data_IF_143266309586
#
_entry.id   IF_143266309586
#
_cell.length_a   1.000
_cell.length_b   1.000
_cell.length_c   1.000
_cell.angle_alpha   90.00
_cell.angle_beta   90.00
_cell.angle_gamma   90.00
#
_symmetry.space_group_name_H-M   'P 1'
#
loop_
_entity.id
_entity.type
_entity.pdbx_description
1 polymer ?
#
# COMPACT_ATOMS: atom_id res chain seq x y z
N UNK A 1 16.98 5.59 -117.54
CA UNK A 1 15.55 4.47 -117.38
C UNK A 1 16.10 3.68 -116.80
N UNK A 2 15.61 3.96 -115.31
CA UNK A 2 15.62 2.72 -114.43
C UNK A 2 14.54 2.96 -113.64
N UNK A 3 14.05 1.30 -113.53
CA UNK A 3 12.98 0.97 -112.69
C UNK A 3 12.91 0.39 -111.44
N UNK A 4 12.05 1.34 -110.51
CA UNK A 4 12.32 1.40 -109.24
C UNK A 4 10.94 -0.24 -108.91
N UNK A 5 11.81 -0.79 -108.16
CA UNK A 5 11.14 -2.12 -107.54
C UNK A 5 10.22 -1.73 -105.99
N UNK A 6 8.99 -2.19 -106.37
CA UNK A 6 7.88 -2.25 -105.31
C UNK A 6 8.57 -3.08 -103.77
N UNK A 7 9.13 -2.57 -102.88
CA UNK A 7 8.86 -2.38 -102.00
C UNK A 7 7.73 -2.86 -100.82
N UNK A 8 7.87 -4.24 -101.19
CA UNK A 8 6.99 -4.55 -99.73
C UNK A 8 7.19 -4.20 -97.91
N UNK A 9 6.00 -3.39 -97.55
CA UNK A 9 6.08 -3.06 -96.28
C UNK A 9 5.87 -4.58 -95.31
N UNK A 10 7.01 -4.66 -94.07
CA UNK A 10 6.26 -5.80 -93.67
C UNK A 10 5.37 -5.23 -92.45
N UNK A 11 4.80 -6.32 -92.21
CA UNK A 11 3.34 -5.86 -91.40
C UNK A 11 3.98 -5.83 -89.94
N UNK A 12 3.95 -4.96 -89.66
CA UNK A 12 4.23 -5.07 -87.77
C UNK A 12 2.90 -5.19 -87.16
N UNK A 13 2.73 -6.05 -86.75
CA UNK A 13 1.69 -7.02 -86.05
C UNK A 13 2.44 -7.55 -84.82
N UNK A 14 2.29 -5.92 -83.87
CA UNK A 14 3.41 -6.17 -82.61
C UNK A 14 1.83 -6.96 -81.84
N UNK A 15 2.27 -8.24 -81.60
CA UNK A 15 1.51 -9.46 -80.72
C UNK A 15 2.20 -8.66 -78.86
N UNK A 16 1.27 -8.00 -78.36
CA UNK A 16 0.72 -7.54 -77.36
C UNK A 16 0.65 -9.18 -76.31
N UNK A 17 2.10 -9.43 -76.01
CA UNK A 17 1.51 -10.54 -74.63
C UNK A 17 1.19 -9.70 -73.79
N UNK A 18 -0.22 -9.82 -73.50
CA UNK A 18 -1.30 -9.93 -72.14
C UNK A 18 -0.42 -10.65 -71.23
N UNK A 19 1.06 -10.09 -70.55
CA UNK A 19 0.98 -10.92 -68.88
C UNK A 19 0.25 -10.99 -68.23
N UNK A 20 -0.73 -12.45 -68.38
CA UNK A 20 -1.33 -12.87 -67.01
C UNK A 20 -1.01 -12.77 -65.92
N UNK A 21 -1.04 -11.45 -64.98
CA UNK A 21 -0.37 -11.58 -63.48
C UNK A 21 -1.14 -12.81 -62.75
N UNK A 22 -0.10 -13.65 -62.82
CA UNK A 22 -0.86 -14.83 -61.84
C UNK A 22 -1.21 -14.08 -60.60
N UNK A 23 -2.25 -14.16 -59.99
CA UNK A 23 -2.15 -13.70 -58.47
C UNK A 23 -1.34 -14.06 -57.46
N UNK A 24 -0.43 -13.63 -57.07
CA UNK A 24 0.90 -13.94 -56.08
C UNK A 24 -0.23 -14.87 -55.45
N UNK A 25 0.18 -15.46 -54.37
CA UNK A 25 -0.11 -16.90 -53.42
C UNK A 25 -0.50 -16.22 -52.34
N UNK A 26 -1.28 -15.76 -52.23
CA UNK A 26 -1.59 -14.56 -50.93
C UNK A 26 -1.02 -15.95 -49.52
N UNK A 27 0.23 -15.84 -49.16
CA UNK A 27 0.52 -16.67 -47.97
C UNK A 27 0.10 -16.58 -47.06
N UNK A 28 -0.79 -17.26 -46.13
CA UNK A 28 -1.26 -17.43 -45.34
C UNK A 28 0.03 -18.09 -44.66
N UNK A 29 0.53 -16.72 -43.88
CA UNK A 29 1.54 -16.99 -42.67
C UNK A 29 1.18 -18.20 -41.57
N UNK A 30 1.59 -18.93 -41.72
CA UNK A 30 1.23 -20.35 -40.74
C UNK A 30 1.92 -19.31 -39.62
N UNK A 31 1.10 -19.20 -38.75
CA UNK A 31 1.94 -18.37 -37.00
C UNK A 31 2.23 -19.85 -36.74
N UNK A 32 3.65 -19.41 -36.23
CA UNK A 32 4.63 -20.48 -36.21
C UNK A 32 3.50 -21.22 -34.50
N UNK A 33 3.49 -22.35 -34.62
CA UNK A 33 3.01 -22.94 -32.74
C UNK A 33 3.84 -22.22 -31.95
N UNK A 34 4.93 -21.92 -32.18
CA UNK A 34 5.98 -21.55 -31.31
C UNK A 34 5.78 -19.99 -30.55
N UNK A 35 5.15 -19.32 -32.24
CA UNK A 35 4.70 -17.64 -31.53
C UNK A 35 3.58 -17.59 -30.85
N UNK A 36 2.65 -19.02 -31.25
CA UNK A 36 1.63 -18.65 -30.34
C UNK A 36 1.34 -18.91 -28.88
N UNK A 37 2.52 -19.86 -28.92
CA UNK A 37 3.27 -20.60 -27.32
C UNK A 37 3.94 -19.51 -26.66
N UNK A 38 4.35 -18.65 -27.21
CA UNK A 38 5.30 -17.67 -26.84
C UNK A 38 4.17 -16.49 -25.90
N UNK A 39 3.33 -16.10 -26.92
CA UNK A 39 2.59 -15.40 -26.60
C UNK A 39 1.47 -15.43 -25.78
N UNK A 40 0.66 -17.25 -25.67
CA UNK A 40 0.42 -17.14 -24.46
C UNK A 40 1.17 -17.14 -23.24
N UNK A 41 2.29 -17.38 -23.22
CA UNK A 41 3.46 -17.48 -21.96
C UNK A 41 3.52 -16.11 -21.54
N UNK A 42 3.54 -15.08 -22.42
CA UNK A 42 4.04 -14.01 -22.03
C UNK A 42 2.30 -13.13 -21.65
N UNK A 43 1.56 -13.56 -22.06
CA UNK A 43 0.22 -13.17 -21.26
C UNK A 43 -0.33 -13.72 -20.23
N UNK A 44 0.34 -15.19 -19.76
CA UNK A 44 0.29 -15.37 -18.51
C UNK A 44 1.06 -14.65 -17.40
N UNK A 45 2.17 -14.61 -17.69
CA UNK A 45 3.16 -13.34 -17.15
C UNK A 45 2.59 -12.28 -16.90
N UNK A 46 2.29 -11.95 -17.59
CA UNK A 46 1.38 -10.36 -17.39
C UNK A 46 0.18 -10.00 -16.57
N UNK A 47 -0.70 -11.25 -16.66
CA UNK A 47 -1.36 -11.40 -15.83
C UNK A 47 -1.72 -11.62 -14.53
N UNK A 48 -0.09 -12.68 -14.28
CA UNK A 48 -0.13 -12.95 -12.51
C UNK A 48 0.47 -11.32 -12.33
N UNK A 49 1.52 -10.99 -13.05
CA UNK A 49 2.29 -9.82 -12.33
C UNK A 49 1.42 -8.36 -11.69
N UNK A 50 0.17 -8.63 -13.16
CA UNK A 50 -0.61 -7.43 -13.09
C UNK A 50 -1.50 -8.02 -11.89
N UNK A 51 -2.00 -9.45 -11.94
CA UNK A 51 -2.73 -9.44 -10.41
C UNK A 51 -1.94 -9.23 -8.99
N UNK A 52 -0.49 -9.55 -8.75
CA UNK A 52 0.20 -9.12 -7.86
C UNK A 52 0.80 -7.56 -7.37
N UNK A 53 0.91 -6.60 -8.15
CA UNK A 53 0.72 -5.47 -8.81
C UNK A 53 -0.89 -4.81 -8.13
N UNK A 54 -2.01 -5.35 -8.78
CA UNK A 54 -3.43 -5.09 -8.06
C UNK A 54 -3.14 -5.30 -6.80
N UNK A 55 -3.02 -6.40 -6.33
CA UNK A 55 -3.00 -6.96 -4.31
C UNK A 55 -2.11 -5.81 -4.26
N UNK A 56 -0.98 -5.83 -4.32
CA UNK A 56 0.09 -4.87 -3.57
C UNK A 56 -0.14 -3.11 -3.38
N UNK A 57 -0.69 -2.62 -4.67
CA UNK A 57 -1.20 -1.38 -4.65
C UNK A 57 -2.83 -0.93 -4.58
N UNK A 58 -3.56 -1.88 -4.42
CA UNK A 58 -5.21 -1.78 -4.03
C UNK A 58 -5.23 -2.98 -3.12
N UNK A 59 -5.23 -3.36 -2.85
CA UNK A 59 -5.94 -4.47 -1.66
C UNK A 59 -5.24 -4.68 -0.66
N UNK A 60 -4.01 -4.53 -0.47
CA UNK A 60 -2.96 -4.81 1.08
C UNK A 60 -3.32 -2.92 1.71
N UNK A 61 -3.03 -1.91 0.94
CA UNK A 61 -3.78 -0.67 1.52
C UNK A 61 -5.37 -0.53 1.72
N UNK A 62 -6.13 -1.09 1.42
CA UNK A 62 -7.92 -0.89 1.67
C UNK A 62 -7.52 -1.98 3.22
N UNK A 63 -7.30 -2.90 3.13
CA UNK A 63 -7.09 -3.94 3.88
C UNK A 63 -6.74 -3.12 5.15
N UNK A 64 -5.12 -2.78 5.38
CA UNK A 64 -4.49 -1.65 6.34
C UNK A 64 -5.77 -0.57 6.87
N UNK A 65 -6.32 0.02 5.64
CA UNK A 65 -7.36 0.96 6.22
C UNK A 65 -8.51 0.55 7.25
N UNK A 66 -8.97 -0.58 6.44
CA UNK A 66 -10.11 -1.15 7.01
C UNK A 66 -9.68 -1.80 8.55
N UNK A 67 -8.51 -2.24 8.45
CA UNK A 67 -8.15 -2.91 9.51
C UNK A 67 -8.15 -1.62 10.93
N UNK A 68 -7.39 -0.65 10.82
CA UNK A 68 -7.05 0.68 11.46
C UNK A 68 -8.77 1.01 11.80
N UNK A 69 -9.43 1.62 10.77
CA UNK A 69 -10.95 1.79 11.06
C UNK A 69 -11.31 1.07 11.89
N UNK A 70 -11.34 0.26 12.17
CA UNK A 70 -12.20 -1.08 12.92
C UNK A 70 -11.57 -1.01 14.48
N UNK A 71 -10.45 -0.73 14.36
CA UNK A 71 -9.77 -0.80 16.25
C UNK A 71 -10.01 0.39 16.30
N UNK A 72 -9.95 1.27 15.79
CA UNK A 72 -10.00 3.05 15.95
C UNK A 72 -12.05 3.57 16.90
N UNK A 73 -12.53 2.52 15.88
CA UNK A 73 -14.14 2.45 16.37
C UNK A 73 -14.32 1.77 17.54
N UNK A 74 -13.32 0.87 18.01
CA UNK A 74 -13.71 -0.24 18.84
C UNK A 74 -13.18 0.79 20.61
N UNK A 75 -11.90 1.30 19.95
CA UNK A 75 -10.96 2.35 20.71
C UNK A 75 -11.96 3.33 20.79
N UNK A 76 -12.51 4.21 20.39
CA UNK A 76 -13.69 5.22 20.63
C UNK A 76 -14.86 4.82 21.32
N UNK A 77 -15.49 3.26 20.80
CA UNK A 77 -16.64 2.90 21.51
C UNK A 77 -16.61 2.48 22.90
N UNK A 78 -15.34 2.31 23.24
CA UNK A 78 -14.55 1.47 24.44
C UNK A 78 -14.51 3.08 25.70
N UNK A 79 -14.43 4.15 25.03
CA UNK A 79 -14.35 5.63 25.33
C UNK A 79 -12.89 6.08 25.46
N UNK A 80 -12.01 5.82 24.66
CA UNK A 80 -10.86 5.73 23.99
C UNK A 80 -10.47 7.28 23.39
N UNK A 81 -12.31 8.29 23.51
CA UNK A 81 -11.94 9.70 22.55
C UNK A 81 -10.78 9.83 23.10
N UNK A 82 -9.96 10.36 22.45
CA UNK A 82 -8.81 11.58 22.44
C UNK A 82 -9.36 12.82 22.61
N UNK A 83 -8.93 13.58 23.80
CA UNK A 83 -9.24 15.41 23.23
C UNK A 83 -9.39 15.37 24.89
N UNK A 84 -10.10 16.88 24.22
CA UNK A 84 -10.76 17.83 25.94
C UNK A 84 -12.08 16.73 26.86
N UNK A 85 -11.75 16.77 28.00
CA UNK A 85 -12.93 16.10 28.44
C UNK A 85 -14.34 16.28 28.40
N UNK A 86 -15.33 15.66 28.21
CA UNK A 86 -16.40 16.17 28.03
C UNK A 86 -17.23 16.91 28.95
N UNK A 87 -18.00 18.01 28.99
CA UNK A 87 -18.40 19.13 29.32
C UNK A 87 -18.51 19.04 30.42
N UNK A 88 -18.78 18.11 31.72
CA UNK A 88 -18.87 18.11 32.65
C UNK A 88 -17.58 17.12 33.56
N UNK A 89 -16.91 16.39 33.00
CA UNK A 89 -15.85 15.84 33.18
C UNK A 89 -14.28 16.01 33.75
N UNK A 90 -14.14 15.45 34.18
CA UNK A 90 -12.80 15.77 35.39
C UNK A 90 -11.69 15.38 34.69
N UNK A 91 -10.44 16.00 33.99
CA UNK A 91 -8.98 15.13 33.60
C UNK A 91 -9.12 13.65 34.38
N UNK A 92 -8.96 13.54 35.35
CA UNK A 92 -9.07 12.84 35.79
C UNK A 92 -9.90 11.26 35.70
N UNK A 93 -11.26 11.90 35.34
CA UNK A 93 -12.58 10.39 35.03
C UNK A 93 -12.02 10.07 33.71
N UNK A 94 -11.72 11.74 32.41
CA UNK A 94 -11.10 11.30 31.11
C UNK A 94 -10.02 10.36 30.88
N UNK A 95 -9.14 10.32 32.35
CA UNK A 95 -7.85 9.73 32.07
C UNK A 95 -8.07 7.95 32.50
N UNK A 96 -9.35 8.01 33.06
CA UNK A 96 -9.61 6.51 33.94
C UNK A 96 -10.50 5.64 32.60
N UNK A 97 -11.32 6.71 31.89
CA UNK A 97 -12.27 6.01 30.80
C UNK A 97 -10.77 5.63 29.51
N UNK A 98 -9.67 6.50 29.32
CA UNK A 98 -8.92 5.56 28.63
C UNK A 98 -8.10 4.65 28.83
N UNK A 99 -7.69 4.54 30.01
CA UNK A 99 -7.03 3.46 30.57
C UNK A 99 -8.03 2.14 30.35
N UNK A 100 -9.28 2.43 30.73
CA UNK A 100 -10.49 1.13 30.39
C UNK A 100 -10.80 1.02 29.42
N UNK A 101 -10.36 1.86 28.06
CA UNK A 101 -10.42 1.95 26.44
C UNK A 101 -9.12 0.64 26.30
N UNK A 102 -8.02 1.05 26.80
CA UNK A 102 -7.08 0.38 26.54
C UNK A 102 -6.84 -1.12 27.11
N UNK A 103 -8.08 -1.11 28.68
CA UNK A 103 -8.00 -2.86 28.65
C UNK A 103 -9.26 -3.74 27.96
N UNK A 104 -9.99 -3.26 27.47
CA UNK A 104 -11.24 -3.80 26.55
C UNK A 104 -10.30 -3.83 25.21
N UNK A 105 -9.10 -2.82 24.39
CA UNK A 105 -8.76 -3.68 23.35
C UNK A 105 -8.02 -4.80 23.71
N UNK A 106 -7.33 -4.84 24.80
CA UNK A 106 -6.71 -6.04 25.47
C UNK A 106 -7.82 -7.51 25.69
N UNK A 107 -8.87 -7.33 25.18
CA UNK A 107 -9.44 -8.67 24.90
C UNK A 107 -9.52 -9.22 23.77
N UNK A 108 -9.31 -7.84 22.50
CA UNK A 108 -9.11 -8.56 21.44
C UNK A 108 -7.70 -9.12 21.09
N UNK A 109 -6.49 -8.65 21.46
CA UNK A 109 -5.63 -8.78 21.67
C UNK A 109 -4.59 -8.10 22.85
N UNK A 110 -4.36 -8.89 23.74
CA UNK A 110 -3.86 -8.83 25.07
C UNK A 110 -2.35 -7.84 25.10
N UNK A 111 -1.15 -8.36 23.86
CA UNK A 111 -0.06 -7.44 23.22
C UNK A 111 -0.37 -6.39 23.27
N UNK A 112 -1.95 -5.63 23.20
CA UNK A 112 -2.14 -3.95 23.33
C UNK A 112 -1.37 -3.25 24.66
N UNK A 113 -1.08 -2.73 24.66
CA UNK A 113 0.00 -1.98 25.63
C UNK A 113 -0.29 -0.62 25.67
N UNK A 114 -0.86 0.39 24.81
CA UNK A 114 -1.51 1.58 24.90
C UNK A 114 -1.71 1.75 23.29
N UNK A 115 -2.04 3.26 23.22
CA UNK A 115 -2.32 4.18 22.57
C UNK A 115 -1.41 5.31 21.74
N UNK A 116 -1.37 5.09 20.57
CA UNK A 116 -0.98 6.15 20.28
C UNK A 116 -1.53 7.12 19.01
N UNK A 117 -1.42 8.41 19.41
CA UNK A 117 -2.29 9.70 18.44
C UNK A 117 -1.31 11.13 18.61
N UNK A 118 -1.26 11.21 17.14
CA UNK A 118 -0.61 12.96 16.75
C UNK A 118 -1.75 13.07 16.25
N UNK A 119 -2.20 14.57 16.71
CA UNK A 119 -3.44 15.39 15.98
C UNK A 119 -2.68 15.70 14.82
N UNK A 120 -3.67 16.20 13.59
CA UNK A 120 -3.47 16.21 11.97
C UNK A 120 -2.07 15.00 11.36
N UNK A 121 -2.06 14.14 11.66
CA UNK A 121 -1.49 13.12 11.21
C UNK A 121 -2.33 11.89 11.37
N UNK A 122 -1.94 10.81 10.29
CA UNK A 122 -2.71 9.38 10.24
C UNK A 122 -2.21 8.16 11.08
N UNK A 123 -1.47 8.79 12.65
CA UNK A 123 -1.11 8.39 13.44
C UNK A 123 -1.94 7.98 14.57
N UNK A 124 -2.68 7.39 14.59
CA UNK A 124 -4.04 7.20 15.48
C UNK A 124 -4.40 5.62 15.59
N UNK A 125 -3.46 4.59 16.63
CA UNK A 125 -3.33 3.29 16.04
C UNK A 125 -2.64 2.81 17.77
N UNK A 126 -3.28 1.48 18.19
CA UNK A 126 -2.92 0.75 19.23
C UNK A 126 -1.31 0.56 19.04
N UNK A 127 -0.38 0.68 20.55
CA UNK A 127 0.82 0.40 20.47
C UNK A 127 0.75 -1.25 21.12
N UNK A 128 2.01 -2.23 20.67
CA UNK A 128 1.91 -3.55 21.02
C UNK A 128 3.11 -3.76 21.64
N UNK A 129 3.21 -4.92 22.82
CA UNK A 129 3.86 -5.28 23.15
C UNK A 129 4.63 -6.57 22.56
N UNK A 130 5.56 -6.57 21.61
CA UNK A 130 6.60 -8.00 21.19
C UNK A 130 6.68 -8.85 22.39
N UNK A 131 6.11 -10.17 21.77
CA UNK A 131 6.76 -11.75 23.01
C UNK A 131 8.44 -11.06 23.09
N UNK A 132 9.01 -12.12 24.32
CA UNK A 132 10.11 -11.59 24.60
C UNK A 132 10.98 -11.94 23.66
N UNK A 133 10.61 -13.54 23.03
CA UNK A 133 11.43 -14.47 22.44
C UNK A 133 11.51 -14.08 20.86
N UNK A 134 10.43 -13.04 20.31
CA UNK A 134 10.44 -12.84 18.82
C UNK A 134 10.21 -10.97 18.75
N UNK A 135 11.31 -9.74 18.91
CA UNK A 135 11.41 -8.48 19.31
C UNK A 135 10.45 -7.67 18.58
N UNK A 136 10.77 -8.38 16.68
CA UNK A 136 10.13 -8.18 16.11
C UNK A 136 8.88 -8.46 15.37
N UNK A 137 8.39 -9.23 16.17
CA UNK A 137 6.75 -9.68 16.21
C UNK A 137 6.24 -9.02 15.04
N UNK A 138 6.23 -7.98 15.60
CA UNK A 138 5.15 -6.95 15.34
C UNK A 138 5.52 -6.11 14.12
N UNK A 139 6.54 -6.77 13.73
CA UNK A 139 7.38 -5.57 12.01
C UNK A 139 6.72 -5.75 10.97
N UNK A 140 5.67 -7.18 10.78
CA UNK A 140 5.36 -7.61 9.69
C UNK A 140 3.89 -8.15 10.18
N UNK A 141 3.14 -7.73 11.27
CA UNK A 141 1.82 -8.27 11.66
C UNK A 141 1.44 -7.27 12.59
N UNK A 142 -0.29 -7.44 12.07
CA UNK A 142 -0.78 -6.33 12.36
C UNK A 142 -1.60 -6.60 13.89
N UNK A 143 -2.32 -5.91 14.66
CA UNK A 143 -2.89 -6.16 15.66
C UNK A 143 -3.80 -7.47 15.70
N UNK A 144 -4.11 -7.65 14.81
CA UNK A 144 -4.67 -9.12 14.75
C UNK A 144 -3.98 -10.26 14.49
N UNK A 145 -2.39 -10.18 14.43
CA UNK A 145 -1.40 -10.90 14.82
C UNK A 145 -1.61 -11.87 13.14
N UNK A 146 -2.14 -10.99 11.56
CA UNK A 146 -1.89 -10.92 10.67
C UNK A 146 -0.98 -11.12 9.97
N UNK A 147 -0.29 -11.64 9.03
CA UNK A 147 0.69 -11.08 7.95
C UNK A 147 0.58 -10.00 7.36
N UNK A 148 1.23 -9.06 7.65
CA UNK A 148 1.09 -7.31 6.64
C UNK A 148 2.58 -6.86 6.65
N UNK A 149 2.47 -6.27 5.41
CA UNK A 149 3.78 -5.26 4.97
C UNK A 149 3.64 -3.86 5.59
N UNK A 150 2.99 -3.86 6.54
CA UNK A 150 2.41 -2.11 7.42
C UNK A 150 3.16 -2.34 8.77
N UNK A 151 3.03 -3.98 8.77
CA UNK A 151 2.88 -3.72 10.55
C UNK A 151 2.07 -3.03 11.36
N UNK A 152 2.78 -2.74 12.69
CA UNK A 152 2.31 -2.35 13.84
C UNK A 152 3.09 -1.29 14.14
N UNK A 153 2.91 -0.33 15.28
CA UNK A 153 3.78 0.41 16.08
C UNK A 153 3.65 -0.40 17.57
N UNK A 154 4.72 -0.89 17.86
CA UNK A 154 4.84 -1.69 18.86
C UNK A 154 6.62 -1.12 19.34
N UNK A 155 6.53 -1.51 21.15
CA UNK A 155 7.42 -1.16 21.89
C UNK A 155 8.68 -1.32 21.56
N UNK A 156 10.15 -1.35 22.45
CA UNK A 156 11.09 -2.09 22.59
C UNK A 156 10.52 -2.71 23.37
N UNK A 157 11.45 -3.96 23.11
CA UNK A 157 11.47 -5.20 24.57
C UNK A 157 12.13 -4.80 25.22
N UNK A 158 13.52 -3.25 25.06
CA UNK A 158 13.45 -3.40 26.31
C UNK A 158 13.31 -1.71 27.09
N UNK A 159 12.21 -1.36 26.57
CA UNK A 159 11.59 -0.44 27.00
C UNK A 159 10.06 -0.83 27.58
N UNK A 160 9.94 -1.26 28.46
CA UNK A 160 8.78 -1.86 29.23
C UNK A 160 7.69 -0.66 29.72
N UNK A 161 6.57 -1.31 29.68
CA UNK A 161 5.33 0.25 29.99
C UNK A 161 6.03 0.65 31.26
N UNK A 162 5.83 1.93 31.79
CA UNK A 162 5.84 2.97 32.39
C UNK A 162 7.41 2.85 32.59
N UNK A 163 8.44 2.92 31.60
CA UNK A 163 9.46 3.09 31.74
C UNK A 163 9.64 4.93 31.62
N UNK A 164 10.98 5.72 31.99
CA UNK A 164 11.12 6.46 32.11
C UNK A 164 10.87 6.78 30.48
N UNK A 165 11.90 6.06 29.89
CA UNK A 165 12.00 6.20 28.15
C UNK A 165 11.64 5.29 27.36
N UNK A 166 10.84 5.90 26.85
CA UNK A 166 9.89 4.30 25.82
C UNK A 166 10.49 4.57 24.58
N UNK A 167 10.91 3.65 24.24
CA UNK A 167 11.12 3.55 22.45
C UNK A 167 10.18 2.91 21.87
N UNK A 168 9.26 3.42 20.65
CA UNK A 168 8.49 3.48 19.44
C UNK A 168 9.03 3.06 18.47
N UNK A 169 8.68 1.37 17.93
CA UNK A 169 8.96 0.69 16.28
C UNK A 169 8.00 0.63 15.67
N UNK A 170 8.36 0.99 14.64
CA UNK A 170 7.25 0.92 13.45
C UNK A 170 7.67 1.33 11.99
N UNK A 171 6.99 0.74 11.00
CA UNK A 171 7.35 1.61 9.59
C UNK A 171 7.18 3.00 9.48
N UNK A 172 8.15 3.24 8.44
CA UNK A 172 7.56 4.44 7.67
C UNK A 172 7.32 4.29 5.75
N UNK A 173 6.23 4.20 6.20
CA UNK A 173 5.14 3.67 4.49
C UNK A 173 5.38 4.81 3.50
N UNK A 174 6.05 4.91 2.13
CA UNK A 174 6.09 6.38 0.84
C UNK A 174 4.71 6.29 0.75
N UNK A 175 3.63 5.41 1.15
CA UNK A 175 2.06 5.47 0.69
C UNK A 175 1.23 6.52 2.11
N UNK A 176 2.38 7.00 2.98
CA UNK A 176 1.43 8.17 3.80
C UNK A 176 1.40 7.21 5.17
N UNK A 177 1.33 5.99 5.01
CA UNK A 177 0.97 5.17 6.14
C UNK A 177 2.07 5.21 7.57
N UNK A 178 1.83 4.55 8.32
CA UNK A 178 2.67 4.38 9.69
C UNK A 178 3.54 5.59 9.96
N UNK A 179 4.76 5.88 10.01
CA UNK A 179 5.52 6.73 10.68
C UNK A 179 5.56 8.03 10.12
N UNK A 180 5.38 7.95 8.63
CA UNK A 180 5.74 8.38 6.99
C UNK A 180 5.35 9.75 7.55
N UNK A 181 4.39 10.42 8.13
CA UNK A 181 4.11 12.15 8.65
C UNK A 181 4.80 12.46 9.50
N UNK A 182 5.70 11.30 10.38
CA UNK A 182 6.95 12.34 11.68
C UNK A 182 8.19 12.64 10.41
N UNK A 183 8.56 12.17 9.03
CA UNK A 183 9.22 12.70 8.35
C UNK A 183 8.99 14.73 7.96
N UNK A 184 7.54 14.87 8.13
CA UNK A 184 7.44 16.48 8.14
C UNK A 184 7.66 17.29 9.51
N UNK A 185 8.09 16.42 10.38
CA UNK A 185 7.96 17.00 12.22
C UNK A 185 10.42 17.75 11.79
N UNK A 186 10.79 17.58 10.81
CA UNK A 186 11.52 18.78 10.47
C UNK A 186 11.69 19.79 10.32
N UNK A 187 10.21 20.32 9.84
CA UNK A 187 9.65 21.53 9.81
C UNK A 187 9.26 22.13 10.73
N UNK A 188 9.82 23.15 11.54
CA UNK A 188 9.04 23.88 12.80
C UNK A 188 7.61 24.01 12.54
N UNK A 189 6.82 24.61 11.29
CA UNK A 189 5.59 25.07 11.13
C UNK A 189 5.29 23.81 11.37
N UNK A 190 5.12 22.64 10.91
CA UNK A 190 4.73 21.35 11.23
C UNK A 190 4.58 20.80 13.09
N UNK A 191 5.50 21.33 13.73
CA UNK A 191 5.51 21.04 15.20
C UNK A 191 4.56 21.92 16.14
N UNK A 192 4.46 23.35 14.78
CA UNK A 192 3.68 24.38 15.89
C UNK A 192 2.31 24.05 15.45
N UNK A 193 1.80 22.87 14.40
CA UNK A 193 0.35 22.84 14.50
C UNK A 193 0.23 21.36 15.30
N UNK A 194 1.11 21.03 15.48
CA UNK A 194 0.98 19.20 16.12
C UNK A 194 2.07 19.63 17.25
N UNK A 195 1.91 20.27 18.43
CA UNK A 195 2.66 20.17 19.50
C UNK A 195 2.43 19.60 20.07
N UNK A 196 1.43 18.36 20.33
CA UNK A 196 0.95 17.51 21.42
C UNK A 196 1.33 16.01 20.80
N UNK A 197 2.53 14.88 21.47
CA UNK A 197 1.95 13.51 21.12
C UNK A 197 1.33 13.03 22.74
N UNK A 198 0.08 12.64 22.01
CA UNK A 198 -0.77 11.77 22.90
C UNK A 198 -0.47 10.17 22.96
N UNK A 199 0.27 9.75 24.11
CA UNK A 199 0.75 8.20 24.58
C UNK A 199 0.10 7.74 25.24
N UNK A 200 -1.17 7.32 25.06
CA UNK A 200 -1.75 6.40 26.28
C UNK A 200 -1.54 5.13 26.57
N UNK A 201 -1.10 4.42 27.76
CA UNK A 201 -0.59 3.03 28.22
C UNK A 201 -1.82 2.89 29.17
N UNK A 202 -2.08 1.39 29.88
CA UNK A 202 -2.80 0.70 30.71
C UNK A 202 -2.07 1.23 32.00
N UNK A 203 -1.06 1.76 32.33
CA UNK A 203 -0.54 2.04 33.34
C UNK A 203 -0.46 3.56 33.96
N UNK A 204 -0.27 4.34 32.49
CA UNK A 204 -0.43 5.77 32.35
C UNK A 204 -0.25 6.33 31.01
N UNK A 205 -1.36 7.57 31.25
CA UNK A 205 -1.61 8.89 30.46
C UNK A 205 -0.30 9.74 30.20
N UNK A 206 0.62 9.84 28.61
CA UNK A 206 1.64 10.28 28.66
C UNK A 206 1.14 11.64 27.71
N UNK A 207 0.85 12.87 28.23
CA UNK A 207 0.79 14.20 26.96
C UNK A 207 2.18 14.90 26.61
N UNK A 208 2.84 14.04 25.83
CA UNK A 208 4.82 15.03 25.53
C UNK A 208 4.16 16.17 24.57
N UNK A 209 4.57 17.32 25.01
CA UNK A 209 4.86 18.56 24.10
C UNK A 209 6.01 18.42 23.57
N UNK A 210 5.49 18.61 22.34
CA UNK A 210 6.77 19.09 21.44
C UNK A 210 7.76 19.95 20.62
#
# INVERSE_FOLDING_TARGET
MKQYSNGQMPDMRRRVQVVEDDPEPSGRRKSSVWLTVLIVVFAAVFLVSAGVLIWEMVVNPFIADQNAEEIQEVFVEAGGVAGTPAENETEGEADARRVEAIEKLQEINPDISGWLRLENTNINQPVLLPPADDPEYYLYRNYKKEDTKYGSIFLDASSPVGADNQLLHGHSMQDGRMFWSLISFGDPEVVKKTPVIQYDTYKELSLIHI
#
